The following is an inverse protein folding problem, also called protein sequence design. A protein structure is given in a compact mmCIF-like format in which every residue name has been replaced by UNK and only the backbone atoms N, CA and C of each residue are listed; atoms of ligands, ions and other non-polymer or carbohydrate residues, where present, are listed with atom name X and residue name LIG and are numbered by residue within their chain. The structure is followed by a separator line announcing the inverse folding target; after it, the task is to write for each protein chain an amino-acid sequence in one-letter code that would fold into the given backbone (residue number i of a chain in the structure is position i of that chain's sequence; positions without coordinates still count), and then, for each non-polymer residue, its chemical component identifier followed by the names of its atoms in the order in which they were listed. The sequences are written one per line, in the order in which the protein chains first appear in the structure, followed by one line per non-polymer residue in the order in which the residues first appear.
data_IF_161463753572
#
_entry.id   IF_161463753572
#
_cell.length_a   1.000
_cell.length_b   1.000
_cell.length_c   1.000
_cell.angle_alpha   90.00
_cell.angle_beta   90.00
_cell.angle_gamma   90.00
#
_symmetry.space_group_name_H-M   'P 1'
#
loop_
_entity.id
_entity.type
_entity.pdbx_description
1 polymer ?
#
# COMPACT_ATOMS: atom_id res chain seq x y z
N UNK A 1 -16.43 -4.51 14.40
CA UNK A 1 -14.74 -5.21 14.27
C UNK A 1 -14.04 -3.79 13.27
N UNK A 2 -13.03 -3.31 13.98
CA UNK A 2 -12.45 -2.24 13.37
C UNK A 2 -11.40 -2.63 12.26
N UNK A 3 -10.97 -2.07 11.36
CA UNK A 3 -10.11 -2.92 10.13
C UNK A 3 -9.17 -2.23 10.15
N UNK A 4 -8.26 -3.34 10.86
CA UNK A 4 -6.31 -2.43 11.12
C UNK A 4 -6.06 -1.81 9.95
N UNK A 5 -5.65 -0.14 10.28
CA UNK A 5 -5.31 0.31 8.57
C UNK A 5 -3.32 0.12 9.20
N UNK A 6 -3.09 -0.22 8.36
CA UNK A 6 -1.61 -0.53 7.83
C UNK A 6 -1.17 0.31 7.25
N UNK A 7 -0.49 1.39 7.84
CA UNK A 7 0.61 2.39 6.90
C UNK A 7 1.87 1.79 6.49
N UNK A 8 2.19 2.23 5.26
CA UNK A 8 3.17 1.48 4.70
C UNK A 8 3.67 2.91 3.95
N UNK A 9 5.42 2.75 4.10
CA UNK A 9 6.23 3.14 2.56
C UNK A 9 6.49 2.78 1.83
N UNK A 10 6.34 3.01 0.34
CA UNK A 10 6.38 2.25 -0.52
C UNK A 10 7.39 2.88 -1.71
N UNK A 11 8.02 2.19 -2.12
CA UNK A 11 8.93 2.74 -3.18
C UNK A 11 8.61 2.00 -4.64
N UNK A 12 8.59 2.46 -5.41
CA UNK A 12 8.25 2.04 -6.92
C UNK A 12 9.41 1.93 -7.85
N UNK A 13 9.55 1.02 -8.79
CA UNK A 13 10.81 0.64 -9.58
C UNK A 13 11.18 2.08 -10.82
N UNK A 14 10.36 3.11 -10.97
CA UNK A 14 10.33 4.05 -11.76
C UNK A 14 11.41 5.17 -10.69
N UNK A 15 11.28 4.98 -9.12
CA UNK A 15 11.86 5.76 -8.12
C UNK A 15 10.70 6.69 -7.69
N UNK A 16 9.66 6.61 -7.75
CA UNK A 16 8.72 6.96 -6.91
C UNK A 16 8.60 6.55 -5.70
N UNK A 17 8.34 7.34 -4.48
CA UNK A 17 7.95 6.99 -3.65
C UNK A 17 6.87 7.52 -2.76
N UNK A 18 5.50 6.42 -2.23
CA UNK A 18 4.43 6.95 -1.60
C UNK A 18 4.59 6.75 -0.35
N UNK A 19 4.90 8.07 0.69
CA UNK A 19 5.15 7.75 2.27
C UNK A 19 3.44 8.04 2.52
N UNK A 20 3.49 7.03 4.11
CA UNK A 20 2.30 6.98 5.01
C UNK A 20 1.09 6.60 4.13
N UNK A 21 1.14 5.37 3.27
CA UNK A 21 -0.06 4.91 2.52
C UNK A 21 -0.54 4.17 3.39
N UNK A 22 -1.91 4.65 3.25
CA UNK A 22 -3.17 3.83 4.57
C UNK A 22 -3.65 2.48 3.37
N UNK A 23 -3.68 1.38 4.05
CA UNK A 23 -3.59 -0.11 3.15
C UNK A 23 -5.07 -0.79 4.67
N UNK A 24 -6.13 -0.79 4.47
CA UNK A 24 -6.55 -1.77 4.90
C UNK A 24 -6.40 -3.40 4.99
N UNK A 25 -6.18 -3.63 6.07
CA UNK A 25 -5.45 -4.55 6.31
C UNK A 25 -3.68 -5.04 5.53
N UNK A 26 -3.48 -6.21 6.41
CA UNK A 26 -1.89 -6.50 5.71
C UNK A 26 -1.43 -6.44 4.21
N UNK A 27 -0.74 -5.67 3.50
CA UNK A 27 0.05 -5.85 2.11
C UNK A 27 0.04 -7.06 1.59
N UNK A 28 0.41 -8.14 2.20
CA UNK A 28 0.00 -9.44 1.70
C UNK A 28 -0.87 -9.94 1.94
N UNK A 29 -1.52 -9.75 2.40
CA UNK A 29 -3.03 -10.67 2.29
C UNK A 29 -3.72 -10.00 0.90
N UNK A 30 -3.47 -8.58 0.74
CA UNK A 30 -3.67 -8.45 -1.05
C UNK A 30 -3.07 -9.07 -1.82
N UNK A 31 -1.60 -8.96 -1.98
CA UNK A 31 -0.83 -9.90 -3.07
C UNK A 31 -0.99 -11.43 -2.88
N UNK A 32 -1.75 -12.09 -2.25
CA UNK A 32 -1.98 -13.51 -2.29
C UNK A 32 -3.27 -13.85 -3.16
N UNK A 33 -3.73 -13.07 -3.87
CA UNK A 33 -4.54 -13.29 -4.90
C UNK A 33 -3.97 -13.10 -6.84
N UNK A 34 -4.18 -13.76 -7.50
CA UNK A 34 -4.11 -13.74 -8.84
C UNK A 34 -4.71 -12.19 -9.61
N UNK A 35 -5.91 -11.78 -8.60
CA UNK A 35 -7.14 -11.29 -9.45
C UNK A 35 -6.62 -9.06 -9.08
N UNK A 36 -5.82 -8.97 -9.02
CA UNK A 36 -5.17 -7.05 -8.87
C UNK A 36 -3.59 -6.75 -8.95
N UNK A 37 -3.27 -6.40 -10.25
CA UNK A 37 -2.18 -5.86 -11.00
C UNK A 37 -2.21 -4.34 -10.29
N UNK A 38 -3.31 -3.75 -10.33
CA UNK A 38 -3.44 -2.46 -9.42
C UNK A 38 -4.03 -2.46 -7.83
N UNK A 39 -3.66 -1.99 -7.19
CA UNK A 39 -3.86 -1.71 -5.54
C UNK A 39 -4.38 0.01 -4.96
N UNK A 40 -5.61 -0.22 -5.54
CA UNK A 40 -5.66 1.44 -5.06
C UNK A 40 -5.42 1.66 -3.66
N UNK A 41 -4.61 3.04 -3.66
CA UNK A 41 -4.30 3.28 -1.73
C UNK A 41 -4.53 4.49 -1.62
N UNK A 42 -4.75 5.39 -0.27
CA UNK A 42 -4.48 6.49 0.35
C UNK A 42 -3.50 6.72 0.48
N UNK A 43 -2.51 8.27 -0.47
CA UNK A 43 -1.62 9.10 -0.03
C UNK A 43 -1.82 9.92 1.19
N UNK A 44 -0.38 10.39 1.51
CA UNK A 44 -0.59 11.41 2.75
C UNK A 44 -1.24 12.59 2.47
N UNK A 45 -1.78 13.11 1.01
CA UNK A 45 -2.61 14.06 0.60
C UNK A 45 -3.71 13.91 0.34
N UNK A 46 -4.44 12.99 0.62
CA UNK A 46 -5.99 12.26 0.68
C UNK A 46 -6.13 11.48 -1.27
N UNK A 47 -5.13 11.71 -1.45
CA UNK A 47 -5.55 11.10 -3.19
C UNK A 47 -5.12 9.80 -2.88
N UNK A 48 -6.07 9.00 -3.49
CA UNK A 48 -6.08 7.25 -4.17
C UNK A 48 -4.98 7.54 -5.07
N UNK A 49 -3.87 6.58 -4.83
CA UNK A 49 -2.82 6.58 -5.80
C UNK A 49 -3.20 4.65 -6.16
N UNK A 50 -2.99 4.19 -7.17
CA UNK A 50 -3.04 2.63 -7.84
C UNK A 50 -1.90 2.31 -7.79
N UNK A 51 -1.43 1.69 -7.17
CA UNK A 51 -0.10 0.91 -6.95
C UNK A 51 0.24 -0.32 -7.89
N UNK A 52 1.31 -0.23 -8.57
CA UNK A 52 1.25 -1.47 -9.31
C UNK A 52 2.04 -2.73 -8.86
N UNK A 53 1.47 -4.05 -8.59
CA UNK A 53 2.13 -4.75 -7.82
C UNK A 53 3.61 -5.04 -8.28
N UNK A 54 4.01 -5.56 -9.30
CA UNK A 54 5.21 -5.91 -10.30
C UNK A 54 5.93 -4.60 -10.48
N UNK A 55 5.27 -3.35 -9.82
CA UNK A 55 6.69 -2.08 -9.61
C UNK A 55 7.13 -1.74 -8.30
N UNK A 56 6.49 -2.47 -7.35
CA UNK A 56 6.76 -2.25 -6.26
C UNK A 56 8.25 -2.77 -5.85
N UNK A 57 9.35 -1.83 -5.55
CA UNK A 57 10.45 -2.51 -4.76
C UNK A 57 10.70 -2.99 -3.58
N UNK A 58 10.18 -1.90 -2.75
CA UNK A 58 9.97 -2.03 -1.78
C UNK A 58 8.39 -1.65 -0.75
N UNK A 59 8.15 -2.29 0.11
CA UNK A 59 7.39 -1.89 0.85
C UNK A 59 7.91 -1.73 2.41
N UNK A 60 7.96 -0.89 3.27
CA UNK A 60 7.95 -0.80 4.53
C UNK A 60 6.52 -0.46 5.72
N UNK A 61 6.34 -1.36 6.75
CA UNK A 61 5.23 -0.95 7.27
C UNK A 61 5.92 0.07 8.22
N UNK A 62 5.08 1.19 8.33
CA UNK A 62 5.72 2.51 9.34
C UNK A 62 5.20 2.37 10.62
N UNK A 63 3.36 1.98 10.43
CA UNK A 63 2.17 2.02 11.42
C UNK A 63 1.11 0.75 11.51
N UNK A 64 0.47 0.82 12.63
CA UNK A 64 -0.89 -0.14 12.44
C UNK A 64 -1.36 0.89 13.33
N UNK A 65 -2.61 1.43 12.57
CA UNK A 65 -4.15 1.61 13.52
C UNK A 65 -5.06 0.99 13.56
N UNK A 66 -5.56 1.15 14.55
CA UNK A 66 -7.10 0.11 15.01
C UNK A 66 -8.29 0.51 14.77
#
# INVERSE_FOLDING_TARGET
MAKKIHIYDITMSNGEQFKNVRIEGSISSKYTGIATDFIPVENEDGRTVELTKYQIVKAELVDIED
#
